data_IF_338246969987
#
_entry.id   IF_338246969987
#
_cell.length_a   1.000
_cell.length_b   1.000
_cell.length_c   1.000
_cell.angle_alpha   90.00
_cell.angle_beta   90.00
_cell.angle_gamma   90.00
#
_symmetry.space_group_name_H-M   'P 1'
#
loop_
_entity.id
_entity.type
_entity.pdbx_description
1 polymer ?
#
# COMPACT_ATOMS: atom_id res chain seq x y z
N UNK A 1 -13.29 16.05 -102.55
CA UNK A 1 -13.85 15.61 -101.64
C UNK A 1 -13.41 14.47 -100.91
N UNK A 2 -12.93 14.52 -99.91
CA UNK A 2 -12.81 15.34 -98.23
C UNK A 2 -12.24 14.63 -97.37
N UNK A 3 -10.95 15.33 -97.41
CA UNK A 3 -9.84 15.66 -96.73
C UNK A 3 -9.56 17.17 -96.21
N UNK A 4 -10.24 18.03 -97.57
CA UNK A 4 -10.67 19.56 -97.65
C UNK A 4 -9.26 20.47 -97.67
N UNK A 5 -7.87 19.42 -97.69
CA UNK A 5 -7.12 20.51 -97.72
C UNK A 5 -5.93 20.44 -98.75
N UNK A 6 -5.91 21.42 -99.39
CA UNK A 6 -5.10 21.56 -100.56
C UNK A 6 -3.38 21.83 -100.58
N UNK A 7 -2.99 21.96 -98.77
CA UNK A 7 -1.66 22.02 -98.80
C UNK A 7 -0.88 21.39 -97.95
N UNK A 8 -0.03 21.05 -98.10
CA UNK A 8 0.48 19.92 -97.39
C UNK A 8 1.37 20.41 -95.80
N UNK A 9 1.31 22.01 -95.98
CA UNK A 9 1.90 22.68 -94.67
C UNK A 9 0.62 22.94 -93.68
N UNK A 10 -0.59 22.84 -94.15
CA UNK A 10 -2.19 22.89 -93.11
C UNK A 10 -1.85 21.57 -92.43
N UNK A 11 -2.08 20.49 -93.30
CA UNK A 11 -1.81 19.20 -92.51
C UNK A 11 -0.99 19.10 -91.60
N UNK A 12 0.46 19.32 -91.30
CA UNK A 12 1.33 19.35 -91.07
C UNK A 12 1.15 20.11 -89.75
N UNK A 13 0.66 21.29 -89.81
CA UNK A 13 0.36 22.35 -88.39
C UNK A 13 -0.62 21.74 -87.96
N UNK A 14 -1.97 20.70 -88.46
CA UNK A 14 -2.81 20.24 -87.75
C UNK A 14 -2.13 19.26 -86.87
N UNK A 15 -1.46 18.59 -87.64
CA UNK A 15 -0.70 17.28 -87.09
C UNK A 15 0.11 17.54 -85.82
N UNK A 16 0.77 18.80 -86.05
CA UNK A 16 1.63 19.08 -84.78
C UNK A 16 0.60 19.51 -83.51
N UNK A 17 -0.35 20.39 -83.48
CA UNK A 17 -1.32 20.83 -82.76
C UNK A 17 -2.10 19.86 -82.23
N UNK A 18 -2.50 18.64 -83.18
CA UNK A 18 -3.14 17.57 -82.35
C UNK A 18 -1.86 16.54 -81.69
N UNK A 19 -0.34 16.70 -81.82
CA UNK A 19 0.39 16.00 -80.87
C UNK A 19 1.01 16.86 -79.60
N UNK A 20 1.13 18.07 -79.79
CA UNK A 20 1.11 18.67 -78.85
C UNK A 20 -0.32 18.85 -77.44
N UNK A 21 -1.35 18.85 -77.97
CA UNK A 21 -2.37 18.22 -77.44
C UNK A 21 -2.46 17.15 -77.01
N UNK A 22 -1.84 15.70 -77.76
CA UNK A 22 -1.69 14.48 -77.00
C UNK A 22 -0.52 14.60 -75.90
N UNK A 23 0.39 15.31 -76.30
CA UNK A 23 1.25 14.94 -75.50
C UNK A 23 1.41 15.64 -73.89
N UNK A 24 0.68 17.11 -74.21
CA UNK A 24 -0.01 18.17 -72.92
C UNK A 24 -1.10 16.74 -72.19
N UNK A 25 -2.02 16.02 -72.93
CA UNK A 25 -3.15 15.35 -72.38
C UNK A 25 -2.27 14.11 -71.02
N UNK A 26 -1.09 13.24 -72.21
CA UNK A 26 -0.21 12.26 -71.63
C UNK A 26 0.16 12.59 -70.31
N UNK A 27 0.92 14.02 -70.32
CA UNK A 27 1.58 14.56 -68.94
C UNK A 27 0.49 14.81 -67.87
N UNK A 28 -0.73 15.23 -68.60
CA UNK A 28 -1.40 15.63 -67.59
C UNK A 28 -2.36 13.85 -66.74
N UNK A 29 -2.80 13.00 -67.49
CA UNK A 29 -2.83 11.20 -67.33
C UNK A 29 -1.82 10.84 -66.34
N UNK A 30 -0.25 10.99 -66.60
CA UNK A 30 0.42 10.79 -65.92
C UNK A 30 0.35 11.58 -64.25
N UNK A 31 0.29 13.08 -63.98
CA UNK A 31 -0.05 13.66 -63.18
C UNK A 31 -1.31 13.46 -61.87
N UNK A 32 -2.14 13.30 -62.66
CA UNK A 32 -3.41 12.56 -62.35
C UNK A 32 -2.88 10.92 -61.68
N UNK A 33 -2.33 9.58 -62.17
CA UNK A 33 -2.05 9.10 -61.37
C UNK A 33 -1.25 8.84 -60.62
N UNK A 34 -0.12 9.66 -60.93
CA UNK A 34 0.85 10.09 -59.42
C UNK A 34 0.46 10.65 -58.14
N UNK A 35 -0.63 11.57 -58.57
CA UNK A 35 -1.50 12.11 -57.52
C UNK A 35 -2.07 10.88 -56.92
N UNK A 36 -2.90 10.17 -57.45
CA UNK A 36 -3.88 9.08 -57.17
C UNK A 36 -2.94 7.95 -56.28
N UNK A 37 -1.85 7.78 -56.59
CA UNK A 37 -0.83 6.93 -55.92
C UNK A 37 -0.45 7.45 -53.72
N UNK A 38 0.06 8.89 -54.68
CA UNK A 38 -0.18 9.22 -53.51
C UNK A 38 -1.49 9.55 -52.42
N UNK A 39 -2.55 9.59 -52.80
CA UNK A 39 -3.84 9.81 -52.30
C UNK A 39 -3.84 7.87 -51.53
N UNK A 40 -3.64 7.09 -52.47
CA UNK A 40 -3.65 5.75 -51.70
C UNK A 40 -3.03 5.62 -50.47
N UNK A 41 -1.59 6.02 -50.74
CA UNK A 41 -0.37 5.85 -49.64
C UNK A 41 -1.15 6.82 -48.23
N UNK A 42 -1.59 8.55 -48.41
CA UNK A 42 -1.77 8.65 -47.51
C UNK A 42 -3.28 8.30 -46.62
N UNK A 43 -4.31 7.79 -47.67
CA UNK A 43 -5.40 6.95 -46.83
C UNK A 43 -4.93 5.64 -46.36
N UNK A 44 -3.71 4.65 -46.58
CA UNK A 44 -3.64 3.87 -45.75
C UNK A 44 -2.58 4.06 -44.75
N UNK A 45 -1.88 5.30 -44.88
CA UNK A 45 -1.55 5.29 -43.51
C UNK A 45 -2.03 6.20 -42.50
N UNK A 46 -3.32 6.98 -42.90
CA UNK A 46 -4.21 7.61 -41.86
C UNK A 46 -5.17 6.16 -41.82
N UNK A 47 -5.27 5.00 -42.20
CA UNK A 47 -6.16 3.49 -41.67
C UNK A 47 -4.95 3.14 -40.83
N UNK A 48 -4.05 3.19 -40.78
CA UNK A 48 -3.09 2.24 -40.33
C UNK A 48 -2.86 3.33 -39.00
N UNK A 49 -3.15 4.37 -38.90
CA UNK A 49 -2.96 5.01 -37.60
C UNK A 49 -3.76 4.70 -36.66
N UNK A 50 -5.11 4.89 -37.82
CA UNK A 50 -6.57 4.66 -36.88
C UNK A 50 -6.85 3.50 -35.91
N UNK A 51 -6.36 2.42 -36.41
CA UNK A 51 -6.14 1.22 -36.01
C UNK A 51 -5.00 1.46 -34.95
N UNK A 52 -3.98 1.71 -34.97
CA UNK A 52 -3.26 2.15 -33.97
C UNK A 52 -3.77 2.80 -32.68
N UNK A 53 -4.27 3.78 -33.20
CA UNK A 53 -4.87 4.58 -31.70
C UNK A 53 -6.29 4.06 -31.45
N UNK A 54 -7.37 3.05 -31.63
CA UNK A 54 -8.00 1.96 -31.70
C UNK A 54 -7.40 1.07 -30.83
N UNK A 55 -6.80 0.24 -31.17
CA UNK A 55 -5.92 -0.84 -30.50
C UNK A 55 -5.27 -0.32 -29.17
N UNK A 56 -4.86 0.77 -28.81
CA UNK A 56 -4.12 1.37 -27.94
C UNK A 56 -5.14 2.02 -26.90
N UNK A 57 -6.03 2.49 -27.43
CA UNK A 57 -6.82 3.16 -26.42
C UNK A 57 -8.04 2.04 -25.92
N UNK A 58 -8.28 1.38 -26.63
CA UNK A 58 -9.05 -0.46 -25.90
C UNK A 58 -7.50 -0.94 -24.94
N UNK A 59 -6.75 -0.78 -25.22
CA UNK A 59 -5.95 -1.26 -24.04
C UNK A 59 -5.46 -0.92 -22.83
N UNK A 60 -5.54 0.98 -23.32
CA UNK A 60 -4.98 1.85 -21.79
C UNK A 60 -6.72 1.86 -20.88
N UNK A 61 -7.89 1.43 -21.58
CA UNK A 61 -9.55 1.13 -21.08
C UNK A 61 -9.13 -0.16 -20.19
N UNK A 62 -8.99 -0.75 -21.18
CA UNK A 62 -8.93 -2.00 -20.15
C UNK A 62 -8.17 -2.10 -18.82
N UNK A 63 -6.37 -1.87 -19.24
CA UNK A 63 -5.77 -2.17 -17.82
C UNK A 63 -6.24 -0.99 -17.15
N UNK A 64 -6.79 0.25 -16.87
CA UNK A 64 -7.51 1.33 -16.45
C UNK A 64 -8.62 0.80 -15.85
N UNK A 65 -9.52 0.15 -16.32
CA UNK A 65 -10.63 -0.65 -15.71
C UNK A 65 -10.04 -1.82 -14.50
N UNK A 66 -9.11 -2.40 -14.59
CA UNK A 66 -8.72 -3.49 -14.60
C UNK A 66 -8.12 -3.00 -13.26
N UNK A 67 -7.22 -1.60 -12.84
CA UNK A 67 -6.47 -1.13 -11.65
C UNK A 67 -7.73 -0.24 -11.13
N UNK A 68 -9.22 0.33 -11.21
CA UNK A 68 -10.12 0.38 -10.60
C UNK A 68 -10.82 -0.60 -9.98
N UNK A 69 -10.48 -1.39 -10.75
CA UNK A 69 -11.67 -2.77 -10.18
C UNK A 69 -10.60 -3.34 -9.03
N UNK A 70 -9.54 -3.39 -9.11
CA UNK A 70 -8.38 -3.89 -8.43
C UNK A 70 -8.64 -2.91 -6.96
N UNK A 71 -8.23 -1.63 -6.81
CA UNK A 71 -8.19 -0.98 -6.27
C UNK A 71 -9.95 -0.69 -5.31
N UNK A 72 -10.78 -1.07 -5.84
CA UNK A 72 -12.04 -0.94 -5.32
C UNK A 72 -12.29 -2.15 -4.34
N UNK A 73 -11.70 -3.42 -4.88
CA UNK A 73 -11.58 -4.70 -3.86
C UNK A 73 -10.67 -4.59 -2.92
N UNK A 74 -9.45 -3.79 -2.68
CA UNK A 74 -8.73 -3.52 -2.04
C UNK A 74 -9.27 -2.61 -0.57
N UNK A 75 -10.01 -1.48 -1.62
CA UNK A 75 -10.51 -0.46 -0.31
C UNK A 75 -12.17 -1.35 0.23
N UNK A 76 -12.52 -1.57 -0.25
CA UNK A 76 -13.71 -2.85 0.33
C UNK A 76 -12.87 -3.89 1.29
N UNK A 77 -12.20 -4.28 0.84
CA UNK A 77 -11.35 -5.16 2.05
C UNK A 77 -10.95 -4.32 3.11
N UNK A 78 -10.49 -3.26 3.06
CA UNK A 78 -9.70 -2.58 4.39
C UNK A 78 -10.56 -1.86 4.83
N UNK A 79 -11.55 -1.09 4.10
CA UNK A 79 -13.01 -0.89 4.80
C UNK A 79 -13.47 -1.98 5.98
N UNK A 80 -13.99 -3.24 5.26
CA UNK A 80 -14.52 -4.46 6.43
C UNK A 80 -13.69 -4.87 7.20
N UNK A 81 -12.12 -4.73 7.17
CA UNK A 81 -11.62 -5.21 8.23
C UNK A 81 -11.39 -3.98 9.13
N UNK A 82 -11.15 -2.75 9.19
CA UNK A 82 -11.61 -1.54 10.04
C UNK A 82 -12.78 -1.45 10.58
N UNK A 83 -14.17 -2.12 10.07
CA UNK A 83 -14.99 -2.39 10.48
C UNK A 83 -14.96 -2.83 11.62
N UNK A 84 -14.45 -4.50 10.95
CA UNK A 84 -14.12 -5.14 12.32
C UNK A 84 -13.31 -5.30 13.69
N UNK A 85 -12.12 -4.49 13.18
CA UNK A 85 -11.45 -3.61 14.57
C UNK A 85 -12.83 -2.67 15.15
N UNK A 86 -13.35 -1.48 14.49
CA UNK A 86 -13.98 -0.80 15.61
C UNK A 86 -15.01 -1.50 16.24
N UNK A 87 -15.87 -2.59 15.50
CA UNK A 87 -16.79 -3.17 16.85
C UNK A 87 -16.15 -4.20 17.53
N UNK A 88 -15.29 -4.65 17.30
CA UNK A 88 -13.98 -5.66 18.79
C UNK A 88 -13.79 -4.09 19.76
N UNK A 89 -13.31 -3.30 19.13
CA UNK A 89 -12.92 -1.91 20.06
C UNK A 89 -14.40 -1.50 21.22
N UNK A 90 -15.34 -1.14 20.23
CA UNK A 90 -16.40 -0.51 21.24
C UNK A 90 -17.10 -2.11 22.32
N UNK A 91 -16.52 -3.44 21.88
CA UNK A 91 -16.94 -4.24 22.68
C UNK A 91 -16.29 -4.44 23.69
N UNK A 92 -14.84 -4.35 23.74
CA UNK A 92 -13.78 -4.08 24.53
C UNK A 92 -14.23 -2.96 25.89
N UNK A 93 -14.42 -1.79 25.15
CA UNK A 93 -14.80 -0.83 26.01
C UNK A 93 -15.94 -0.62 26.49
N UNK A 94 -17.42 -1.52 26.03
CA UNK A 94 -18.18 -1.63 26.66
C UNK A 94 -17.95 -2.23 28.19
N UNK A 95 -16.96 -3.74 28.08
CA UNK A 95 -16.53 -4.52 28.86
C UNK A 95 -15.52 -4.07 30.11
N UNK A 96 -14.95 -2.95 29.59
CA UNK A 96 -14.04 -2.38 30.78
C UNK A 96 -14.82 -1.19 31.39
N UNK A 97 -16.06 -0.63 30.77
CA UNK A 97 -16.75 0.31 31.92
C UNK A 97 -17.41 -0.39 32.83
N UNK A 98 -18.10 -1.54 32.18
CA UNK A 98 -19.13 -2.32 33.53
C UNK A 98 -17.95 -2.67 34.54
N UNK A 99 -16.63 -3.45 34.35
CA UNK A 99 -15.47 -3.42 34.73
C UNK A 99 -15.32 -2.04 36.05
N UNK A 100 -14.90 -1.06 35.48
CA UNK A 100 -14.63 -0.10 36.23
C UNK A 100 -15.85 0.54 37.51
N UNK A 101 -17.39 0.29 36.67
CA UNK A 101 -18.53 0.45 37.58
C UNK A 101 -18.44 -0.94 38.98
N UNK A 102 -18.22 -2.09 38.39
CA UNK A 102 -18.12 -2.95 39.75
C UNK A 102 -16.60 -3.20 40.77
N UNK A 103 -15.53 -2.24 39.95
CA UNK A 103 -14.59 -2.27 40.92
C UNK A 103 -15.08 -1.00 42.33
N UNK A 104 -15.22 -0.24 41.11
CA UNK A 104 -15.90 1.49 42.03
C UNK A 104 -16.68 0.97 42.88
N UNK A 105 -17.45 -0.12 42.79
CA UNK A 105 -18.59 -0.34 43.87
C UNK A 105 -18.04 -0.98 44.75
N UNK A 106 -17.03 -2.01 44.51
CA UNK A 106 -16.80 -3.19 45.63
C UNK A 106 -15.45 -2.53 46.45
N UNK A 107 -14.62 -1.42 45.26
CA UNK A 107 -13.77 -0.79 46.13
C UNK A 107 -14.63 0.49 47.80
N UNK A 108 -15.76 0.64 47.13
CA UNK A 108 -16.63 1.31 48.24
C UNK A 108 -17.07 0.72 49.21
N UNK A 109 -17.52 -0.35 48.64
CA UNK A 109 -18.43 -1.30 49.94
C UNK A 109 -17.41 -1.93 50.28
N UNK A 110 -16.15 -2.38 50.43
CA UNK A 110 -15.29 -3.09 51.44
C UNK A 110 -13.93 -2.30 52.36
N UNK A 111 -14.48 -0.84 51.86
CA UNK A 111 -13.72 0.30 52.29
C UNK A 111 -12.37 0.60 52.31
N UNK A 112 -12.35 0.45 50.56
CA UNK A 112 -10.90 0.57 50.61
C UNK A 112 -10.69 2.32 50.64
N UNK A 113 -11.86 2.95 50.56
CA UNK A 113 -11.55 4.54 50.55
C UNK A 113 -10.65 5.31 51.63
N UNK A 114 -9.65 4.65 52.22
CA UNK A 114 -8.90 5.64 53.24
C UNK A 114 -8.14 6.47 52.28
N UNK A 115 -7.71 7.56 53.62
CA UNK A 115 -6.93 8.64 53.38
C UNK A 115 -5.60 8.33 52.45
N UNK A 116 -4.85 7.74 52.90
CA UNK A 116 -3.36 7.21 52.63
C UNK A 116 -3.84 6.36 51.27
N UNK A 117 -4.42 5.73 51.38
CA UNK A 117 -5.13 4.79 49.94
C UNK A 117 -5.20 6.09 48.96
N UNK A 118 -5.66 7.36 49.39
CA UNK A 118 -6.50 8.40 48.32
C UNK A 118 -5.07 9.01 47.72
N UNK A 119 -4.17 9.81 48.87
CA UNK A 119 -3.25 9.85 48.71
C UNK A 119 -2.01 9.10 47.16
N UNK A 120 -2.18 7.61 47.81
CA UNK A 120 -1.63 6.97 46.42
C UNK A 120 -2.39 6.73 45.41
N UNK A 121 -3.38 6.88 45.19
CA UNK A 121 -4.15 6.81 43.60
C UNK A 121 -4.52 8.26 43.57
N UNK A 122 -4.29 9.32 43.78
CA UNK A 122 -4.70 10.79 43.53
C UNK A 122 -6.08 10.52 43.38
N UNK A 123 -6.69 11.97 43.26
CA UNK A 123 -7.74 12.45 43.32
C UNK A 123 -8.54 12.17 41.72
N UNK A 124 -8.03 11.97 40.80
CA UNK A 124 -8.42 11.86 39.35
C UNK A 124 -9.73 10.35 39.28
N UNK A 125 -9.73 9.62 40.43
CA UNK A 125 -10.52 8.46 40.79
C UNK A 125 -10.11 7.26 39.81
N UNK A 126 -11.14 6.56 39.75
CA UNK A 126 -10.70 5.27 39.13
C UNK A 126 -10.82 5.85 37.16
N UNK A 127 -9.49 4.94 36.90
CA UNK A 127 -9.21 5.50 35.23
C UNK A 127 -8.82 3.99 34.63
N UNK A 128 -8.20 3.83 33.49
CA UNK A 128 -7.58 2.68 32.82
C UNK A 128 -6.38 2.53 33.32
N UNK A 129 -5.55 3.58 33.19
CA UNK A 129 -4.34 3.70 33.40
C UNK A 129 -3.64 3.44 35.52
N UNK A 130 -5.34 3.43 36.29
CA UNK A 130 -5.00 3.13 37.10
C UNK A 130 -5.88 1.43 37.52
N UNK A 131 -6.82 1.20 36.72
CA UNK A 131 -7.48 0.40 37.06
C UNK A 131 -6.66 -1.01 37.93
N UNK A 132 -5.78 -1.42 37.20
CA UNK A 132 -5.16 -2.01 37.58
C UNK A 132 -4.35 -2.21 39.61
N UNK A 133 -4.26 -0.64 39.91
CA UNK A 133 -3.93 -0.71 40.88
C UNK A 133 -4.93 -0.43 42.02
N UNK A 134 -6.16 0.04 41.60
CA UNK A 134 -7.18 -0.44 42.41
C UNK A 134 -7.64 -1.74 42.61
N UNK A 135 -7.61 -2.44 41.99
CA UNK A 135 -7.56 -3.80 41.89
C UNK A 135 -6.85 -4.56 43.35
N UNK A 136 -5.60 -4.39 42.69
CA UNK A 136 -4.38 -4.74 44.00
C UNK A 136 -4.94 -4.43 45.37
N UNK A 137 -5.41 -3.22 45.37
CA UNK A 137 -5.23 -2.55 46.95
C UNK A 137 -6.66 -3.24 47.25
N UNK A 138 -7.96 -3.93 46.64
CA UNK A 138 -9.01 -4.37 46.91
C UNK A 138 -8.48 -5.95 47.48
N UNK A 139 -7.71 -6.44 46.57
CA UNK A 139 -7.27 -7.36 46.93
C UNK A 139 -6.84 -7.86 47.87
N UNK A 140 -5.43 -7.11 48.53
CA UNK A 140 -5.11 -6.56 49.70
C UNK A 140 -6.17 -6.76 50.59
N UNK A 141 -7.35 -5.67 50.98
CA UNK A 141 -7.98 -5.30 51.75
C UNK A 141 -8.97 -6.98 51.59
N UNK A 142 -9.37 -7.19 50.65
CA UNK A 142 -10.05 -9.10 50.77
C UNK A 142 -9.44 -9.71 51.74
N UNK A 143 -8.57 -9.54 51.04
CA UNK A 143 -7.02 -10.60 52.19
C UNK A 143 -7.22 -10.36 53.39
N UNK A 144 -7.12 -9.03 53.77
CA UNK A 144 -7.31 -8.88 55.64
C UNK A 144 -8.60 -9.01 55.95
N UNK A 145 -9.45 -8.52 55.32
CA UNK A 145 -10.58 -9.39 55.91
C UNK A 145 -10.89 -10.76 55.60
N UNK A 146 -10.83 -11.27 54.88
CA UNK A 146 -10.64 -13.07 55.28
C UNK A 146 -9.62 -13.67 56.13
N UNK A 147 -8.90 -12.51 56.38
CA UNK A 147 -8.03 -13.31 57.49
C UNK A 147 -8.35 -12.94 59.20
N UNK A 148 -8.83 -11.60 58.97
CA UNK A 148 -9.97 -11.50 60.44
C UNK A 148 -11.04 -12.32 60.72
N UNK A 149 -11.70 -12.60 59.43
CA UNK A 149 -13.01 -13.76 59.54
C UNK A 149 -12.22 -14.97 60.09
N UNK A 150 -11.15 -15.65 59.29
CA UNK A 150 -10.59 -16.84 59.63
C UNK A 150 -10.08 -17.15 60.83
N UNK A 151 -9.44 -15.93 61.66
CA UNK A 151 -9.11 -15.61 63.45
C UNK A 151 -10.60 -16.11 63.86
N UNK A 152 -11.36 -15.00 63.61
CA UNK A 152 -12.03 -14.90 64.89
C UNK A 152 -13.28 -16.15 64.63
N UNK A 153 -13.32 -17.25 63.39
CA UNK A 153 -13.87 -18.72 62.92
C UNK A 153 -13.51 -18.91 63.94
N UNK A 154 -11.76 -19.25 64.33
CA UNK A 154 -11.02 -20.15 64.69
C UNK A 154 -11.03 -20.10 66.75
N UNK A 155 -11.23 -18.90 66.77
CA UNK A 155 -11.51 -18.55 68.41
C UNK A 155 -12.92 -19.14 68.76
N UNK A 156 -13.81 -19.34 68.03
CA UNK A 156 -15.07 -19.70 68.28
C UNK A 156 -15.49 -20.82 67.84
N UNK A 157 -14.01 -21.62 67.66
CA UNK A 157 -14.02 -23.46 68.14
C UNK A 157 -14.86 -24.12 67.02
N UNK A 158 -14.64 -23.84 65.78
CA UNK A 158 -15.48 -24.49 64.75
C UNK A 158 -14.52 -24.47 63.79
N UNK A 159 -14.38 -25.81 63.49
CA UNK A 159 -13.38 -26.39 62.31
C UNK A 159 -12.63 -25.64 61.10
N UNK A 160 -13.28 -24.60 60.54
CA UNK A 160 -12.60 -23.62 59.67
C UNK A 160 -11.49 -22.95 59.76
N UNK A 161 -10.44 -23.41 60.36
CA UNK A 161 -9.56 -22.73 60.53
C UNK A 161 -8.63 -23.07 59.59
N UNK A 162 -8.29 -24.57 58.81
CA UNK A 162 -8.08 -25.31 58.29
C UNK A 162 -8.27 -25.03 56.38
N UNK A 163 -9.85 -24.70 56.52
CA UNK A 163 -10.35 -24.07 55.05
C UNK A 163 -9.79 -22.42 55.04
N UNK A 164 -9.63 -21.80 55.73
CA UNK A 164 -9.63 -20.45 55.72
C UNK A 164 -7.52 -20.10 55.57
N UNK A 165 -7.07 -20.82 55.95
CA UNK A 165 -5.80 -20.93 55.70
C UNK A 165 -5.30 -21.41 54.94
N UNK A 166 -6.16 -22.55 53.99
CA UNK A 166 -6.32 -22.87 53.02
C UNK A 166 -6.39 -22.07 51.30
N UNK A 167 -7.51 -20.82 51.79
CA UNK A 167 -7.68 -20.54 51.00
C UNK A 167 -6.25 -19.02 51.16
N UNK A 168 -5.77 -19.01 51.32
CA UNK A 168 -4.66 -17.80 50.79
C UNK A 168 -3.76 -17.94 49.76
N UNK A 169 -3.72 -17.49 48.55
CA UNK A 169 -3.07 -17.50 47.56
C UNK A 169 -1.62 -17.55 47.99
N UNK A 170 -0.53 -18.85 47.36
CA UNK A 170 0.62 -18.02 47.37
C UNK A 170 1.68 -17.79 47.15
N UNK A 171 1.08 -16.48 47.61
CA UNK A 171 2.11 -15.07 47.27
C UNK A 171 3.19 -15.25 48.14
N UNK A 172 4.80 -15.39 47.93
CA UNK A 172 5.86 -16.07 48.67
C UNK A 172 6.23 -14.00 48.86
N UNK A 173 6.66 -14.20 50.45
CA UNK A 173 7.08 -12.83 50.36
C UNK A 173 8.45 -12.57 49.69
N UNK A 174 8.54 -11.96 48.87
CA UNK A 174 9.80 -11.67 48.49
C UNK A 174 10.32 -12.25 46.97
N UNK A 175 9.43 -11.25 45.89
CA UNK A 175 10.32 -10.72 44.29
C UNK A 175 10.51 -9.67 44.31
N UNK A 176 11.14 -9.03 44.51
CA UNK A 176 11.34 -7.40 44.12
C UNK A 176 11.06 -7.65 42.53
N UNK A 177 9.75 -6.56 42.06
CA UNK A 177 9.51 -6.74 40.99
C UNK A 177 10.44 -6.16 40.04
N UNK A 178 11.38 -6.70 39.50
CA UNK A 178 12.52 -6.24 38.38
C UNK A 178 11.20 -6.48 37.34
N UNK A 179 11.03 -4.89 36.91
CA UNK A 179 10.25 -5.29 35.24
C UNK A 179 11.07 -5.16 34.22
N UNK A 180 11.69 -6.54 33.79
CA UNK A 180 12.19 -6.58 32.54
C UNK A 180 10.95 -6.31 31.41
N UNK A 181 11.49 -5.47 30.20
CA UNK A 181 10.78 -4.97 29.08
C UNK A 181 10.33 -6.20 28.90
N UNK A 182 9.20 -6.68 27.89
CA UNK A 182 8.96 -7.77 27.42
C UNK A 182 9.92 -8.10 26.03
N UNK A 183 10.07 -9.42 26.49
CA UNK A 183 11.50 -9.96 25.15
C UNK A 183 10.45 -9.99 24.00
N UNK A 184 10.50 -9.29 22.66
CA UNK A 184 10.01 -9.55 21.48
C UNK A 184 10.19 -10.57 20.54
N UNK A 185 10.10 -12.06 21.17
CA UNK A 185 10.77 -12.95 20.60
C UNK A 185 10.09 -14.30 20.97
N UNK A 186 9.30 -14.49 22.01
CA UNK A 186 8.08 -14.95 22.77
C UNK A 186 7.17 -14.81 21.61
N UNK A 187 7.28 -15.85 21.15
CA UNK A 187 5.84 -16.57 20.37
C UNK A 187 5.02 -17.15 20.64
N UNK A 188 4.28 -16.41 21.64
CA UNK A 188 2.84 -17.42 21.98
C UNK A 188 2.38 -18.40 21.26
N UNK A 189 2.28 -19.07 20.93
CA UNK A 189 1.58 -20.24 19.60
C UNK A 189 -0.16 -19.84 20.19
N UNK A 190 -0.73 -18.89 20.08
CA UNK A 190 -2.06 -18.76 20.33
C UNK A 190 -2.66 -19.11 18.73
N UNK A 191 -3.07 -20.39 19.60
CA UNK A 191 -3.98 -21.46 18.80
C UNK A 191 -5.19 -20.50 18.19
N UNK A 192 -5.30 -20.61 16.44
CA UNK A 192 -6.48 -19.77 15.82
C UNK A 192 -6.74 -18.39 15.67
N UNK A 193 -6.57 -18.10 14.78
CA UNK A 193 -7.05 -16.64 14.14
C UNK A 193 -6.47 -15.25 14.45
N UNK A 194 -4.92 -15.35 13.67
CA UNK A 194 -4.74 -14.42 13.25
C UNK A 194 -5.62 -14.44 11.78
N UNK A 195 -6.07 -13.37 11.31
CA UNK A 195 -6.61 -13.36 10.05
C UNK A 195 -5.23 -13.15 9.10
N UNK A 196 -4.56 -14.10 8.55
CA UNK A 196 -3.27 -13.69 6.94
C UNK A 196 -3.23 -12.19 6.37
N UNK A 197 -2.54 -11.12 7.11
CA UNK A 197 -2.17 -9.99 6.63
C UNK A 197 -1.77 -10.20 5.30
N UNK A 198 -2.66 -9.91 4.13
CA UNK A 198 -2.09 -9.26 2.82
C UNK A 198 -0.81 -8.98 3.24
N UNK A 199 0.19 -10.11 2.64
CA UNK A 199 1.77 -10.26 2.23
C UNK A 199 2.31 -8.36 2.08
N UNK A 200 1.55 -7.78 1.16
CA UNK A 200 2.00 -6.25 0.61
C UNK A 200 2.05 -5.56 1.49
N UNK A 201 1.25 -5.76 2.72
CA UNK A 201 1.33 -4.29 4.09
C UNK A 201 1.98 -4.35 5.26
N UNK A 202 3.03 -5.25 5.30
CA UNK A 202 3.73 -5.85 6.23
C UNK A 202 5.27 -4.53 6.29
N UNK A 203 5.40 -4.07 6.97
CA UNK A 203 7.07 -3.20 6.93
C UNK A 203 7.13 -4.30 6.80
N UNK A 204 8.44 -4.24 5.18
CA UNK A 204 9.28 -5.94 5.05
C UNK A 204 10.35 -5.69 6.26
N UNK A 205 10.70 -6.82 6.63
CA UNK A 205 11.76 -7.54 7.68
C UNK A 205 13.25 -7.14 6.97
N UNK A 206 14.34 -6.60 7.54
CA UNK A 206 15.43 -6.54 6.98
C UNK A 206 16.46 -6.93 6.04
N UNK A 207 15.97 -8.85 6.23
CA UNK A 207 16.45 -9.73 5.36
C UNK A 207 15.45 -9.24 4.10
N UNK A 208 14.27 -9.67 4.13
CA UNK A 208 13.42 -9.46 2.66
C UNK A 208 13.91 -7.74 2.27
N UNK A 209 14.24 -7.26 2.71
CA UNK A 209 14.65 -5.46 2.30
C UNK A 209 16.46 -5.59 1.41
N UNK A 210 17.20 -6.05 2.73
CA UNK A 210 18.45 -7.08 1.79
C UNK A 210 18.21 -7.63 0.33
N UNK A 211 17.35 -8.35 0.48
CA UNK A 211 17.01 -9.21 -0.87
C UNK A 211 16.21 -8.83 -1.97
N UNK A 212 15.37 -7.80 -1.70
CA UNK A 212 15.07 -6.95 -2.38
C UNK A 212 15.88 -6.17 -3.30
N UNK A 213 16.61 -5.08 -2.34
CA UNK A 213 17.58 -3.98 -2.99
C UNK A 213 18.43 -5.37 -3.44
N UNK A 214 19.05 -6.20 -3.59
CA UNK A 214 19.65 -6.99 -4.23
C UNK A 214 19.36 -7.67 -5.52
N UNK A 215 18.22 -7.84 -5.59
CA UNK A 215 17.54 -8.04 -7.08
C UNK A 215 17.02 -7.13 -7.95
N UNK A 216 16.94 -5.61 -7.23
CA UNK A 216 16.91 -4.30 -8.19
C UNK A 216 17.72 -3.78 -8.26
N UNK A 217 18.80 -3.41 -7.54
CA UNK A 217 20.23 -2.69 -7.51
C UNK A 217 20.73 -3.02 -9.04
N UNK A 218 21.00 -4.33 -9.45
CA UNK A 218 21.77 -4.37 -10.78
C UNK A 218 21.21 -4.10 -11.96
N UNK A 219 20.07 -4.24 -11.94
CA UNK A 219 18.77 -3.42 -13.17
C UNK A 219 18.89 -1.75 -13.35
N UNK A 220 18.98 -1.28 -11.64
CA UNK A 220 19.16 -0.05 -11.85
C UNK A 220 20.34 0.28 -12.03
N UNK A 221 20.94 -0.10 -11.95
CA UNK A 221 23.04 0.22 -12.66
C UNK A 221 22.91 -0.34 -14.06
N UNK A 222 22.45 -0.96 -14.58
CA UNK A 222 22.25 -1.32 -15.87
C UNK A 222 21.73 0.23 -16.47
N UNK A 223 20.72 0.41 -16.28
CA UNK A 223 19.85 1.39 -16.54
C UNK A 223 20.50 2.95 -16.58
N UNK A 224 21.02 2.96 -15.74
CA UNK A 224 21.89 4.41 -15.53
C UNK A 224 23.29 4.50 -16.24
N UNK A 225 23.62 3.05 -16.23
CA UNK A 225 25.15 2.87 -16.83
C UNK A 225 24.61 3.11 -18.81
N UNK A 226 23.81 2.93 -19.34
CA UNK A 226 22.73 3.30 -20.45
C UNK A 226 22.62 5.02 -21.24
N UNK A 227 22.49 5.57 -20.15
CA UNK A 227 22.13 7.23 -19.93
C UNK A 227 23.80 7.59 -20.42
N UNK A 228 24.06 7.02 -21.88
CA UNK A 228 25.19 8.47 -22.12
C UNK A 228 24.98 9.83 -21.93
N UNK A 229 25.58 10.95 -21.33
CA UNK A 229 25.29 12.16 -21.05
C UNK A 229 25.66 12.42 -22.72
N UNK A 230 23.99 13.46 -23.03
CA UNK A 230 24.53 14.37 -23.73
C UNK A 230 24.97 15.34 -24.12
N UNK A 231 26.30 15.43 -24.59
CA UNK A 231 27.47 16.27 -25.04
C UNK A 231 28.97 16.40 -25.46
N UNK A 232 29.02 15.06 -25.46
CA UNK A 232 30.39 14.48 -25.85
C UNK A 232 30.82 14.50 -27.15
N UNK A 233 30.67 15.77 -27.82
CA UNK A 233 31.23 14.97 -29.22
C UNK A 233 31.69 16.66 -29.81
N UNK A 234 32.94 17.13 -30.01
CA UNK A 234 33.36 18.13 -30.48
C UNK A 234 34.95 18.80 -29.57
N UNK A 235 36.21 18.18 -30.06
CA UNK A 235 37.11 18.43 -30.45
C UNK A 235 38.28 18.39 -29.83
N UNK A 236 39.50 17.83 -31.26
CA UNK A 236 40.51 16.99 -30.89
C UNK A 236 41.31 17.57 -31.89
N UNK A 237 41.68 19.12 -32.21
CA UNK A 237 42.71 19.53 -33.32
C UNK A 237 43.52 18.83 -33.60
N UNK A 238 43.93 19.21 -35.20
CA UNK A 238 45.38 19.03 -35.43
C UNK A 238 46.56 19.42 -34.72
N UNK A 239 47.89 18.56 -34.74
CA UNK A 239 49.30 19.11 -34.56
C UNK A 239 49.81 17.73 -34.80
N UNK A 240 50.78 18.15 -35.95
CA UNK A 240 51.90 19.10 -36.46
C UNK A 240 52.89 18.23 -36.58
N UNK A 241 53.36 17.34 -37.61
CA UNK A 241 54.64 16.69 -37.54
C UNK A 241 55.86 17.56 -37.99
N UNK A 242 57.28 17.83 -37.50
CA UNK A 242 57.81 18.22 -38.68
C UNK A 242 59.07 17.08 -38.94
N UNK A 243 59.21 17.35 -40.00
CA UNK A 243 60.24 16.48 -40.90
C UNK A 243 61.08 17.12 -41.56
N UNK A 244 62.81 16.47 -40.25
CA UNK A 244 63.91 17.25 -40.82
C UNK A 244 65.00 17.11 -42.54
N UNK A 245 64.93 17.88 -42.70
CA UNK A 245 65.97 17.85 -43.61
C UNK A 245 67.43 19.05 -43.04
#
# INVERSE_FOLDING_TARGET
DATGIEDIDQLVNTFLAAEDQNYTLFNYVNEVNQEIEKLEDQINVMRSEINKYRETGQELDRTKSRELSEGDARLAGCEAQSQMYEKRYESAMGMTAVLRQGISELFERIGCNTPAVRDLLGEEGLTEANLVAYLGIIEQRTNEILQVYARRKAVLGTEGLTEALQAQPLTQPGNRIVIEPPSTTQEEEMDGLEPEMVEEDRPLTREALESKVARTLPRKLETAIKVRPAGADATGGKRGSPTRR
#
